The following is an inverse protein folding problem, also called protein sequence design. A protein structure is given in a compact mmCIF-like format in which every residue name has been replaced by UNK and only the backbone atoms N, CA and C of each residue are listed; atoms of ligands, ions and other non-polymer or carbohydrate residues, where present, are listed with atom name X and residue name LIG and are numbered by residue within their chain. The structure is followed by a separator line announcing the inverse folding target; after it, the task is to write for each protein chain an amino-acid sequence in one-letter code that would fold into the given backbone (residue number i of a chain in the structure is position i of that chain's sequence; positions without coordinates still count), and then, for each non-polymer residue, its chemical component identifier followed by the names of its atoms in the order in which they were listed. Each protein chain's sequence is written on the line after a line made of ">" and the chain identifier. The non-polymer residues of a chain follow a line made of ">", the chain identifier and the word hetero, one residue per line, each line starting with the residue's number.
data_IF_705699934160
#
_entry.id   IF_705699934160
#
_cell.length_a   1.000
_cell.length_b   1.000
_cell.length_c   1.000
_cell.angle_alpha   90.00
_cell.angle_beta   90.00
_cell.angle_gamma   90.00
#
_symmetry.space_group_name_H-M   'P 1'
#
loop_
_entity.id
_entity.type
_entity.pdbx_description
1 polymer ?
#
# COMPACT_ATOMS: atom_id res chain seq x y z
N UNK A 1 10.52 -19.40 48.39
CA UNK A 1 9.12 -19.01 47.65
C UNK A 1 9.83 -18.35 46.11
N UNK A 2 9.53 -19.44 45.36
CA UNK A 2 10.09 -18.44 43.91
C UNK A 2 9.35 -18.13 42.67
N UNK A 3 9.23 -17.13 42.30
CA UNK A 3 8.71 -16.22 41.41
C UNK A 3 8.72 -16.79 39.97
N UNK A 4 7.99 -17.55 39.73
CA UNK A 4 7.68 -18.16 37.88
C UNK A 4 7.79 -16.84 37.57
N UNK A 5 8.38 -16.34 36.27
CA UNK A 5 7.81 -15.28 35.68
C UNK A 5 7.24 -15.84 34.56
N UNK A 6 6.42 -15.42 34.05
CA UNK A 6 5.40 -16.08 32.74
C UNK A 6 5.86 -15.46 31.76
N UNK A 7 6.62 -15.88 30.96
CA UNK A 7 6.71 -15.57 29.35
C UNK A 7 5.81 -15.47 28.67
N UNK A 8 5.28 -14.31 28.25
CA UNK A 8 3.92 -13.91 27.32
C UNK A 8 4.59 -14.28 26.04
N UNK A 9 3.16 -15.37 25.39
CA UNK A 9 3.79 -15.67 23.86
C UNK A 9 3.83 -13.87 23.05
N UNK A 10 4.43 -13.95 21.86
CA UNK A 10 5.44 -12.84 20.88
C UNK A 10 4.00 -13.19 20.18
N UNK A 11 2.97 -11.73 19.72
CA UNK A 11 2.07 -12.06 19.16
C UNK A 11 3.17 -12.23 17.22
N UNK A 12 2.27 -12.98 16.51
CA UNK A 12 2.55 -13.64 15.45
C UNK A 12 2.41 -12.32 14.29
N UNK A 13 3.15 -11.74 13.74
CA UNK A 13 2.89 -10.61 12.32
C UNK A 13 1.98 -11.30 11.74
N UNK A 14 1.14 -10.75 11.48
CA UNK A 14 -0.16 -11.67 10.67
C UNK A 14 0.15 -10.49 9.36
N UNK A 15 1.14 -11.50 8.26
CA UNK A 15 0.80 -11.13 6.93
C UNK A 15 -0.92 -11.34 6.39
N UNK A 16 -1.66 -10.05 6.32
CA UNK A 16 -2.75 -10.50 5.69
C UNK A 16 -2.33 -11.01 4.27
N UNK A 17 -3.06 -12.22 3.85
CA UNK A 17 -2.67 -13.00 2.81
C UNK A 17 -3.98 -13.26 2.29
N UNK A 18 -4.41 -12.04 1.56
CA UNK A 18 -6.13 -12.50 1.01
C UNK A 18 -5.80 -13.34 -0.29
N UNK A 19 -6.84 -14.72 0.37
CA UNK A 19 -7.16 -16.11 -0.64
C UNK A 19 -7.94 -16.22 -1.28
N UNK A 20 -8.19 -15.09 -2.19
CA UNK A 20 -8.74 -14.97 -3.44
C UNK A 20 -8.39 -14.77 -4.75
N UNK A 21 -7.72 -16.17 -4.79
CA UNK A 21 -7.23 -16.60 -6.76
C UNK A 21 -7.98 -17.36 -6.69
N UNK A 22 -9.35 -17.51 -7.39
CA UNK A 22 -9.44 -18.69 -8.65
C UNK A 22 -8.74 -18.37 -9.42
N UNK A 23 -7.70 -18.85 -9.93
CA UNK A 23 -6.89 -19.06 -10.90
C UNK A 23 -7.76 -20.04 -11.52
N UNK A 24 -8.58 -20.35 -12.83
CA UNK A 24 -9.11 -21.37 -13.79
C UNK A 24 -7.42 -22.20 -13.90
N UNK A 25 -8.25 -23.42 -13.04
CA UNK A 25 -7.00 -24.42 -13.31
C UNK A 25 -7.17 -24.98 -14.72
N UNK A 26 -6.72 -25.02 -15.50
CA UNK A 26 -6.62 -25.79 -16.58
C UNK A 26 -6.08 -27.25 -16.24
N UNK A 27 -7.20 -28.55 -15.69
CA UNK A 27 -6.70 -29.55 -15.15
C UNK A 27 -6.24 -30.56 -16.45
N UNK A 28 -4.44 -30.05 -16.50
CA UNK A 28 -3.71 -31.18 -16.82
C UNK A 28 -3.68 -32.28 -15.59
N UNK A 29 -4.62 -33.84 -16.03
CA UNK A 29 -4.42 -34.78 -15.97
C UNK A 29 -3.22 -35.41 -15.72
N UNK A 30 -2.66 -35.06 -14.43
CA UNK A 30 -1.24 -35.98 -14.35
C UNK A 30 -1.73 -36.95 -13.49
N UNK A 31 -1.60 -38.47 -14.08
CA UNK A 31 -1.75 -39.63 -13.27
C UNK A 31 -0.84 -39.38 -12.35
N UNK A 32 -1.37 -40.42 -10.98
CA UNK A 32 -0.48 -40.51 -9.77
C UNK A 32 0.70 -41.79 -10.05
N UNK A 33 1.66 -40.60 -10.01
CA UNK A 33 2.81 -40.99 -9.56
C UNK A 33 3.97 -40.55 -7.93
N UNK A 34 3.68 -41.93 -7.01
CA UNK A 34 4.50 -41.40 -6.01
C UNK A 34 4.99 -40.04 -5.21
N UNK A 35 4.71 -39.88 -4.16
CA UNK A 35 4.90 -39.50 -2.71
C UNK A 35 7.00 -39.01 -2.98
N UNK A 36 7.30 -38.11 -3.79
CA UNK A 36 8.43 -37.63 -3.27
C UNK A 36 8.11 -36.44 -2.30
N UNK A 37 8.64 -36.69 -1.06
CA UNK A 37 9.07 -35.82 -0.23
C UNK A 37 8.78 -34.15 -0.46
N UNK A 38 8.13 -33.09 0.13
CA UNK A 38 8.29 -32.05 -0.34
C UNK A 38 9.73 -31.56 0.68
N UNK A 39 10.54 -31.15 -0.34
CA UNK A 39 11.74 -30.98 0.64
C UNK A 39 11.20 -29.65 0.98
N UNK A 40 11.20 -29.46 2.33
CA UNK A 40 11.42 -28.67 3.15
C UNK A 40 12.66 -27.47 3.45
N UNK A 41 12.20 -26.31 2.56
CA UNK A 41 13.58 -25.70 2.52
C UNK A 41 14.29 -25.65 4.12
N UNK A 42 15.65 -25.37 4.06
CA UNK A 42 16.57 -25.36 4.86
C UNK A 42 15.90 -23.78 5.17
N UNK A 43 16.52 -23.73 6.52
CA UNK A 43 16.29 -22.37 7.74
C UNK A 43 17.42 -21.28 6.60
N UNK A 44 18.27 -21.86 6.06
CA UNK A 44 19.77 -21.17 5.46
C UNK A 44 18.89 -20.64 4.88
N UNK A 45 18.73 -21.82 3.96
CA UNK A 45 18.24 -21.44 2.16
C UNK A 45 16.57 -20.57 2.70
N UNK A 46 15.77 -20.60 3.25
CA UNK A 46 14.81 -19.46 4.03
C UNK A 46 15.02 -17.94 3.63
N UNK A 47 16.09 -17.78 4.17
CA UNK A 47 16.86 -16.57 4.85
C UNK A 47 17.41 -16.19 3.54
N UNK A 48 18.56 -16.96 3.18
CA UNK A 48 18.66 -16.67 1.24
C UNK A 48 17.62 -16.20 0.56
N UNK A 49 16.50 -16.44 0.38
CA UNK A 49 15.51 -16.58 -0.50
C UNK A 49 15.26 -15.33 0.33
N UNK A 50 14.57 -14.99 1.18
CA UNK A 50 13.54 -14.11 2.07
C UNK A 50 14.78 -12.94 1.40
N UNK A 51 15.78 -12.74 1.66
CA UNK A 51 17.01 -11.83 1.41
C UNK A 51 16.86 -11.28 -0.43
N UNK A 52 16.91 -12.42 -1.17
CA UNK A 52 16.26 -12.07 -2.48
C UNK A 52 14.98 -11.06 -2.55
N UNK A 53 14.49 -11.55 -1.98
CA UNK A 53 12.80 -11.09 -1.81
C UNK A 53 12.68 -10.09 -1.60
N UNK A 54 13.40 -9.58 -0.13
CA UNK A 54 13.84 -7.96 0.18
C UNK A 54 14.47 -6.76 -0.74
N UNK A 55 15.35 -7.23 -1.78
CA UNK A 55 16.25 -6.58 -2.71
C UNK A 55 15.31 -6.45 -3.66
N UNK A 56 14.51 -7.86 -4.00
CA UNK A 56 13.20 -7.33 -5.12
C UNK A 56 12.30 -6.00 -4.32
N UNK A 57 12.17 -6.18 -3.58
CA UNK A 57 11.21 -5.31 -3.24
C UNK A 57 11.72 -3.70 -3.39
N UNK A 58 12.89 -3.98 -2.36
CA UNK A 58 13.39 -2.59 -2.40
C UNK A 58 14.13 -1.84 -3.59
N UNK A 59 14.21 -2.50 -4.37
CA UNK A 59 14.36 -2.29 -6.07
C UNK A 59 13.08 -1.44 -6.75
N UNK A 60 12.07 -2.24 -6.58
CA UNK A 60 10.63 -1.19 -6.78
C UNK A 60 10.49 -0.38 -6.07
N UNK A 61 10.42 -0.50 -4.77
CA UNK A 61 10.46 0.75 -3.75
C UNK A 61 11.05 1.77 -3.91
N UNK A 62 11.80 1.94 -4.90
CA UNK A 62 12.53 3.09 -5.64
C UNK A 62 11.88 3.73 -6.83
N UNK A 63 10.69 3.09 -7.46
CA UNK A 63 9.86 3.34 -8.46
C UNK A 63 8.68 3.84 -7.97
N UNK A 64 8.75 3.53 -6.54
CA UNK A 64 6.75 3.36 -6.01
C UNK A 64 6.04 2.05 -6.81
N UNK A 65 6.66 1.67 -7.44
CA UNK A 65 5.90 0.86 -8.53
C UNK A 65 5.20 -0.99 -7.28
N UNK A 66 4.23 -1.30 -7.15
CA UNK A 66 4.13 -2.46 -7.00
C UNK A 66 4.69 -3.72 -7.53
N UNK A 67 5.36 -4.82 -6.45
CA UNK A 67 6.17 -5.78 -6.74
C UNK A 67 4.93 -7.08 -7.24
N UNK A 68 4.96 -7.91 -8.09
CA UNK A 68 3.74 -8.42 -8.04
C UNK A 68 4.34 -9.74 -8.08
N UNK A 69 3.28 -10.31 -6.97
CA UNK A 69 3.67 -11.94 -7.11
C UNK A 69 4.52 -12.65 -7.86
N UNK A 70 3.80 -12.84 -9.22
CA UNK A 70 4.22 -13.52 -10.29
C UNK A 70 5.91 -13.07 -10.18
N UNK A 71 6.18 -12.02 -10.51
CA UNK A 71 7.62 -11.35 -11.14
C UNK A 71 8.89 -12.12 -9.79
N UNK A 72 8.18 -11.64 -8.29
CA UNK A 72 8.78 -13.03 -7.08
C UNK A 72 9.28 -14.56 -7.65
N UNK A 73 7.92 -14.80 -7.86
CA UNK A 73 8.59 -16.03 -8.31
C UNK A 73 9.19 -16.41 -10.04
N UNK A 74 8.99 -15.32 -10.99
CA UNK A 74 9.58 -16.00 -11.53
C UNK A 74 11.24 -15.14 -12.00
N UNK A 75 11.64 -14.50 -10.94
CA UNK A 75 12.46 -14.19 -10.55
C UNK A 75 13.32 -15.28 -9.28
N UNK A 76 12.80 -15.57 -8.54
CA UNK A 76 13.12 -16.85 -7.71
C UNK A 76 12.86 -18.02 -8.33
N UNK A 77 12.95 -19.02 -8.92
CA UNK A 77 12.60 -20.01 -9.56
C UNK A 77 12.32 -21.32 -8.30
N UNK A 78 13.39 -20.79 -7.35
CA UNK A 78 12.79 -22.07 -6.31
C UNK A 78 11.56 -21.89 -5.38
N UNK A 79 10.94 -20.83 -5.62
CA UNK A 79 9.68 -20.82 -5.29
C UNK A 79 8.29 -20.96 -5.54
N UNK A 80 8.13 -22.26 -6.11
CA UNK A 80 7.44 -23.34 -7.31
C UNK A 80 6.66 -23.21 -5.66
N UNK A 81 6.84 -23.77 -4.78
CA UNK A 81 5.80 -24.17 -4.31
C UNK A 81 5.15 -23.48 -3.47
N UNK A 82 3.67 -23.16 -3.02
CA UNK A 82 2.61 -22.20 -2.41
C UNK A 82 3.60 -22.18 -1.13
N UNK A 83 3.59 -23.40 -0.25
CA UNK A 83 4.05 -23.23 1.46
C UNK A 83 5.52 -22.97 1.24
N UNK A 84 6.34 -23.20 0.35
CA UNK A 84 7.82 -22.47 0.40
C UNK A 84 8.13 -21.18 -0.01
N UNK A 85 6.88 -20.74 -0.56
CA UNK A 85 6.85 -18.88 -1.17
C UNK A 85 5.85 -18.43 0.61
N UNK A 86 5.24 -18.44 1.06
CA UNK A 86 4.52 -18.30 2.19
C UNK A 86 5.73 -17.99 3.49
N UNK A 87 6.36 -19.23 3.76
CA UNK A 87 7.20 -19.05 4.44
C UNK A 87 8.62 -18.10 4.68
N UNK A 88 8.90 -18.15 2.75
CA UNK A 88 9.99 -16.83 2.41
C UNK A 88 9.02 -15.88 2.71
N UNK A 89 7.95 -15.71 1.88
CA UNK A 89 7.50 -14.27 2.10
C UNK A 89 7.44 -13.62 3.82
N UNK A 90 6.65 -14.46 4.61
CA UNK A 90 6.96 -14.32 6.02
C UNK A 90 8.25 -14.00 6.46
N UNK A 91 9.29 -14.67 6.31
CA UNK A 91 10.58 -14.29 6.66
C UNK A 91 11.11 -12.84 6.28
N UNK A 92 10.81 -12.86 4.68
CA UNK A 92 11.27 -11.78 4.30
C UNK A 92 10.54 -10.21 4.93
N UNK A 93 9.28 -10.73 5.51
CA UNK A 93 8.38 -9.66 6.08
C UNK A 93 9.36 -9.26 7.68
N UNK A 94 9.46 -10.08 8.38
CA UNK A 94 10.15 -10.08 9.48
C UNK A 94 11.62 -9.20 8.84
N UNK A 95 12.35 -9.52 8.06
CA UNK A 95 13.74 -9.00 7.66
C UNK A 95 13.37 -7.29 7.15
N UNK A 96 12.35 -7.25 6.64
CA UNK A 96 11.84 -5.66 6.08
C UNK A 96 11.73 -4.92 7.10
N UNK A 97 10.80 -5.32 8.32
CA UNK A 97 10.27 -4.82 9.31
C UNK A 97 11.45 -4.59 10.29
N UNK A 98 12.34 -5.59 10.68
CA UNK A 98 13.18 -5.01 11.51
C UNK A 98 14.96 -4.55 11.07
N UNK A 99 14.99 -5.33 9.64
CA UNK A 99 16.41 -3.93 9.47
C UNK A 99 16.35 -2.92 8.94
N UNK A 100 14.99 -2.32 8.06
CA UNK A 100 14.72 -1.73 7.39
C UNK A 100 13.76 -0.82 7.70
N UNK A 101 12.88 -0.78 8.77
CA UNK A 101 11.52 -0.62 9.50
C UNK A 101 10.04 0.22 8.27
N UNK A 102 10.27 -1.16 7.16
CA UNK A 102 9.34 -1.65 6.34
C UNK A 102 8.22 -2.47 6.51
N UNK A 103 6.77 -2.54 6.54
CA UNK A 103 6.19 -3.63 6.59
C UNK A 103 5.64 -3.66 4.79
N UNK A 104 6.26 -4.96 4.57
CA UNK A 104 5.43 -5.65 3.33
C UNK A 104 3.79 -5.41 3.21
N UNK A 105 2.81 -5.02 2.57
CA UNK A 105 1.79 -4.81 2.25
C UNK A 105 1.16 -5.52 0.74
N UNK A 106 0.00 -5.86 1.09
CA UNK A 106 -0.48 -6.71 -0.17
C UNK A 106 -1.19 -5.54 -0.84
N UNK A 107 -1.21 -5.40 -2.08
CA UNK A 107 -2.71 -4.49 -2.94
C UNK A 107 -3.41 -5.45 -3.97
N UNK A 108 -4.82 -5.10 -3.92
CA UNK A 108 -5.98 -5.33 -4.54
C UNK A 108 -5.43 -6.09 -6.22
N UNK A 109 -4.24 -5.45 -7.05
CA UNK A 109 -3.35 -6.27 -7.87
C UNK A 109 -2.67 -7.07 -8.04
N UNK A 110 -2.32 -8.30 -7.03
CA UNK A 110 -1.81 -9.51 -6.51
C UNK A 110 -0.27 -8.62 -6.79
N UNK A 111 0.08 -7.62 -5.81
CA UNK A 111 1.39 -7.47 -5.74
C UNK A 111 1.58 -6.97 -4.41
N UNK A 112 2.82 -6.72 -4.48
CA UNK A 112 3.53 -5.97 -2.85
C UNK A 112 3.93 -4.60 -2.54
N UNK A 113 3.44 -3.79 -1.47
CA UNK A 113 4.21 -2.48 -1.50
C UNK A 113 5.30 -2.35 -0.52
N UNK A 114 5.87 -1.46 -0.14
CA UNK A 114 6.89 -1.26 1.23
C UNK A 114 6.00 -0.60 1.97
N UNK A 115 5.77 -0.37 3.36
CA UNK A 115 4.97 0.62 3.60
C UNK A 115 6.19 1.02 5.28
N UNK A 116 6.52 2.63 5.11
CA UNK A 116 7.17 2.86 6.15
C UNK A 116 6.77 2.87 7.69
N UNK A 117 7.30 1.96 8.42
CA UNK A 117 6.67 2.15 9.34
C UNK A 117 7.50 3.09 10.24
N UNK A 118 8.43 3.39 10.59
CA UNK A 118 9.64 4.33 11.12
C UNK A 118 9.38 5.74 10.90
N UNK A 119 8.17 6.11 12.38
CA UNK A 119 7.25 7.39 11.58
C UNK A 119 7.86 8.44 11.24
N UNK A 120 7.27 9.46 11.27
CA UNK A 120 7.85 10.98 10.43
C UNK A 120 8.74 11.52 11.09
N UNK A 121 9.33 11.46 11.98
CA UNK A 121 10.39 11.85 13.00
C UNK A 121 12.03 12.37 12.00
N UNK A 122 12.34 10.93 10.81
CA UNK A 122 13.06 11.35 9.99
C UNK A 122 12.82 11.81 8.85
N UNK A 123 11.79 11.97 8.12
CA UNK A 123 11.20 12.79 7.27
C UNK A 123 11.35 14.05 7.39
N UNK A 124 11.56 14.40 8.39
CA UNK A 124 12.23 16.22 8.37
C UNK A 124 14.20 16.41 8.20
N UNK A 125 14.56 15.33 7.71
CA UNK A 125 15.85 15.09 7.41
C UNK A 125 16.34 14.96 5.41
N UNK A 126 15.27 14.50 5.36
CA UNK A 126 15.05 13.91 3.77
C UNK A 126 15.02 15.17 3.19
N UNK A 127 16.53 15.80 2.76
CA UNK A 127 16.49 16.27 1.25
C UNK A 127 15.82 15.91 0.64
N UNK A 128 14.82 16.08 -0.31
CA UNK A 128 14.25 15.73 -1.63
C UNK A 128 14.89 16.73 -2.63
N UNK A 129 15.02 16.27 -4.08
CA UNK A 129 15.21 16.98 -5.22
C UNK A 129 13.86 17.79 -5.30
N UNK A 130 14.04 19.25 -5.87
CA UNK A 130 12.58 20.19 -5.61
C UNK A 130 11.60 20.01 -6.40
N UNK A 131 11.64 18.78 -7.07
CA UNK A 131 10.98 18.14 -8.39
C UNK A 131 10.18 17.13 -7.78
N UNK A 132 10.70 16.49 -6.43
CA UNK A 132 10.21 15.05 -5.60
C UNK A 132 9.24 16.20 -4.59
N UNK A 133 9.84 17.39 -4.19
CA UNK A 133 8.87 17.89 -3.34
C UNK A 133 7.30 18.49 -3.68
N UNK A 134 7.23 19.19 -5.31
CA UNK A 134 7.01 19.39 -5.90
C UNK A 134 5.15 18.34 -6.25
N UNK A 135 5.82 17.05 -6.84
CA UNK A 135 5.28 15.68 -6.84
C UNK A 135 4.46 15.55 -5.74
N UNK A 136 5.30 15.61 -4.72
CA UNK A 136 4.26 14.87 -3.24
C UNK A 136 3.47 16.18 -2.59
N UNK A 137 3.83 17.46 -2.92
CA UNK A 137 2.60 18.34 -2.38
C UNK A 137 1.57 18.22 -3.32
N UNK A 138 1.75 18.11 -4.31
CA UNK A 138 0.64 17.68 -5.44
C UNK A 138 -0.37 16.45 -5.20
N UNK A 139 0.50 15.31 -4.37
CA UNK A 139 -0.50 14.09 -4.44
C UNK A 139 -0.77 14.58 -3.07
N UNK A 140 -0.39 15.18 -2.19
CA UNK A 140 -1.34 15.41 -0.95
C UNK A 140 -2.27 16.75 -1.10
N UNK A 141 -2.65 17.19 -2.22
CA UNK A 141 -3.50 18.20 -2.92
C UNK A 141 -4.07 17.50 -2.92
N UNK A 142 -4.31 16.55 -4.50
CA UNK A 142 -5.00 15.48 -4.89
C UNK A 142 -5.72 14.72 -4.36
N UNK A 143 -5.12 14.09 -2.71
CA UNK A 143 -5.68 13.43 -2.39
C UNK A 143 -6.56 13.84 -1.00
N UNK A 144 -6.29 15.65 -0.28
CA UNK A 144 -7.12 16.09 0.28
C UNK A 144 -8.33 16.33 -0.40
N UNK A 145 -8.53 16.81 -1.43
CA UNK A 145 -9.71 17.33 -2.86
C UNK A 145 -10.27 16.18 -3.09
N UNK A 146 -9.61 14.25 -3.03
CA UNK A 146 -10.65 13.78 -3.37
C UNK A 146 -11.54 13.26 -1.97
N UNK A 147 -10.61 13.53 -0.85
CA UNK A 147 -11.04 13.27 0.62
C UNK A 147 -12.71 14.23 0.68
N UNK A 148 -11.71 15.36 0.53
CA UNK A 148 -13.12 16.34 0.91
C UNK A 148 -14.30 16.12 -0.11
N UNK A 149 -14.27 15.62 -1.47
CA UNK A 149 -15.25 15.42 -1.93
C UNK A 149 -16.29 14.06 -1.16
N UNK A 150 -15.87 13.99 -0.45
CA UNK A 150 -16.72 12.66 -0.06
C UNK A 150 -16.06 10.73 -0.51
N UNK A 151 -14.58 10.92 -0.71
CA UNK A 151 -13.54 10.49 -1.00
C UNK A 151 -13.77 9.79 -2.46
N UNK A 152 -14.21 10.47 -3.09
CA UNK A 152 -14.53 10.15 -4.99
C UNK A 152 -14.11 11.49 -5.77
N UNK A 153 -13.44 11.78 -6.64
CA UNK A 153 -13.49 12.80 -7.66
C UNK A 153 -13.78 12.49 -8.92
N UNK A 154 -14.69 12.67 -10.04
CA UNK A 154 -14.19 12.48 -11.64
C UNK A 154 -13.26 13.32 -11.84
N UNK A 155 -12.84 12.38 -12.92
CA UNK A 155 -11.81 13.07 -14.08
C UNK A 155 -11.74 14.65 -14.35
N UNK A 156 -12.91 14.92 -14.90
CA UNK A 156 -13.53 16.43 -15.22
C UNK A 156 -13.47 17.02 -13.77
N UNK A 157 -13.48 16.75 -12.28
CA UNK A 157 -13.57 18.00 -11.29
C UNK A 157 -11.85 17.49 -10.56
N UNK A 158 -10.92 16.92 -10.75
CA UNK A 158 -9.90 16.82 -10.44
C UNK A 158 -9.26 17.99 -11.76
N UNK A 159 -9.53 17.66 -13.27
CA UNK A 159 -8.75 18.52 -13.71
C UNK A 159 -8.95 20.37 -13.26
N UNK A 160 -10.28 20.53 -13.48
CA UNK A 160 -10.91 21.59 -12.62
C UNK A 160 -10.23 21.72 -11.42
N UNK A 161 -9.71 21.61 -10.68
CA UNK A 161 -9.05 21.59 -9.58
C UNK A 161 -7.79 22.15 -9.54
N UNK A 162 -6.87 21.30 -10.39
CA UNK A 162 -5.54 21.24 -10.76
C UNK A 162 -5.40 22.68 -11.55
N UNK A 163 -6.04 23.16 -12.34
CA UNK A 163 -6.25 24.32 -13.29
C UNK A 163 -6.33 25.59 -12.09
N UNK A 164 -7.79 25.18 -11.34
CA UNK A 164 -7.56 26.36 -10.06
C UNK A 164 -6.61 26.25 -9.21
N UNK A 165 -6.06 25.07 -9.04
CA UNK A 165 -4.24 25.48 -8.45
C UNK A 165 -3.04 26.51 -8.94
N UNK A 166 -2.76 25.88 -10.47
CA UNK A 166 -1.74 26.43 -11.62
C UNK A 166 -2.50 26.10 -12.50
N UNK A 167 -2.93 27.23 -13.66
CA UNK A 167 -2.81 26.69 -14.89
C UNK A 167 -1.40 25.86 -15.66
N UNK A 168 -0.63 26.49 -15.37
CA UNK A 168 0.40 25.70 -16.04
C UNK A 168 0.75 24.57 -15.63
N UNK A 169 0.02 23.40 -14.69
CA UNK A 169 0.09 22.21 -14.27
C UNK A 169 -0.88 21.46 -14.90
N UNK A 170 -1.76 22.17 -16.07
CA UNK A 170 -2.91 21.15 -16.93
C UNK A 170 -2.19 20.40 -17.97
N UNK A 171 -0.83 20.49 -18.16
CA UNK A 171 -0.09 19.78 -19.63
C UNK A 171 0.67 18.74 -18.94
N UNK A 172 1.30 18.84 -17.78
CA UNK A 172 2.10 17.89 -16.73
C UNK A 172 1.23 17.11 -15.80
N UNK A 173 -0.10 17.84 -15.17
CA UNK A 173 -0.81 16.66 -14.24
C UNK A 173 -1.24 15.81 -14.98
N UNK A 174 -1.55 15.36 -16.42
CA UNK A 174 -1.82 14.16 -16.51
C UNK A 174 -0.54 13.23 -16.60
N UNK A 175 0.52 13.19 -16.84
CA UNK A 175 1.85 12.21 -16.48
C UNK A 175 1.67 11.79 -14.73
N UNK A 176 1.50 13.09 -14.12
CA UNK A 176 1.60 12.93 -12.85
C UNK A 176 0.32 11.80 -12.27
N UNK A 177 -0.71 12.08 -12.43
CA UNK A 177 -1.84 11.40 -12.29
C UNK A 177 -1.66 10.56 -13.00
N UNK A 178 -1.23 9.68 -13.64
CA UNK A 178 -0.69 8.38 -14.54
C UNK A 178 0.26 7.87 -13.79
N UNK A 179 1.54 8.54 -13.15
CA UNK A 179 1.99 7.76 -12.25
C UNK A 179 1.74 7.88 -10.60
N UNK A 180 1.08 8.03 -10.30
CA UNK A 180 0.00 7.91 -9.15
C UNK A 180 -0.77 6.72 -9.04
N UNK A 181 -1.34 6.86 -10.33
CA UNK A 181 -1.76 5.20 -10.59
C UNK A 181 -1.13 4.50 -10.43
N UNK A 182 -0.08 4.46 -11.22
CA UNK A 182 0.28 3.31 -11.32
C UNK A 182 1.33 2.94 -10.08
N UNK A 183 1.82 4.15 -9.39
CA UNK A 183 2.48 3.60 -7.37
C UNK A 183 1.37 3.38 -6.65
N UNK A 184 -0.22 3.24 -7.54
CA UNK A 184 -1.18 3.16 -6.10
C UNK A 184 -1.52 3.91 -5.12
N UNK A 185 -1.04 5.13 -5.66
CA UNK A 185 -1.64 5.97 -4.68
C UNK A 185 -3.29 6.66 -5.07
N UNK A 186 -3.57 6.53 -6.36
CA UNK A 186 -4.62 6.57 -7.15
C UNK A 186 -5.13 5.55 -7.59
N UNK A 187 -6.73 5.07 -7.37
CA UNK A 187 -7.66 3.83 -8.01
C UNK A 187 -8.54 4.83 -8.88
N UNK A 188 -8.72 4.11 -9.74
CA UNK A 188 -9.47 5.01 -11.01
C UNK A 188 -10.88 3.95 -11.27
N UNK A 189 -12.28 4.16 -11.33
CA UNK A 189 -13.45 3.22 -11.26
C UNK A 189 -14.15 3.61 -12.32
N UNK A 190 -14.70 3.34 -13.02
CA UNK A 190 -15.70 3.75 -14.01
C UNK A 190 -17.04 3.89 -13.27
N UNK A 191 -17.88 5.18 -13.63
CA UNK A 191 -19.02 4.77 -12.79
C UNK A 191 -19.95 4.80 -13.79
N UNK A 192 -20.95 3.70 -13.91
CA UNK A 192 -21.70 2.64 -15.15
C UNK A 192 -23.32 3.52 -15.09
N UNK A 193 -23.26 4.34 -14.01
CA UNK A 193 -24.60 5.01 -13.43
C UNK A 193 -24.58 6.27 -14.21
N UNK A 194 -24.04 6.95 -15.06
CA UNK A 194 -23.88 8.26 -15.36
C UNK A 194 -23.44 7.92 -17.25
N UNK A 195 -24.53 8.62 -17.69
CA UNK A 195 -24.49 8.63 -19.26
C UNK A 195 -24.54 9.67 -19.84
N UNK A 196 -22.86 9.77 -20.79
CA UNK A 196 -22.08 9.01 -20.69
C UNK A 196 -21.20 8.41 -19.27
N UNK A 197 -20.93 7.06 -19.49
CA UNK A 197 -20.09 6.48 -18.23
C UNK A 197 -18.70 7.11 -17.89
N UNK A 198 -18.50 7.81 -16.49
CA UNK A 198 -17.70 8.92 -15.91
C UNK A 198 -16.85 8.44 -15.18
N UNK A 199 -15.26 8.46 -15.40
CA UNK A 199 -13.99 7.36 -14.60
C UNK A 199 -13.91 8.51 -13.27
N UNK A 200 -13.96 7.75 -12.12
CA UNK A 200 -13.58 8.54 -11.11
C UNK A 200 -12.34 7.94 -10.64
N UNK A 201 -11.61 8.70 -9.39
CA UNK A 201 -10.80 8.48 -8.80
C UNK A 201 -10.55 8.66 -7.09
N UNK A 202 -10.40 7.58 -6.66
CA UNK A 202 -10.22 7.49 -5.15
C UNK A 202 -8.87 7.44 -4.48
N UNK A 203 -8.59 6.93 -3.69
CA UNK A 203 -7.71 6.81 -2.93
C UNK A 203 -7.35 5.40 -3.54
N UNK A 204 -6.10 5.13 -3.19
CA UNK A 204 -5.58 3.50 -3.31
C UNK A 204 -4.64 3.27 -2.61
N UNK A 205 -4.25 2.00 -2.74
CA UNK A 205 -4.08 1.24 -2.02
C UNK A 205 -2.73 1.57 -0.80
N UNK A 206 -1.68 2.40 -1.30
CA UNK A 206 -0.55 2.96 -0.85
C UNK A 206 -1.54 4.45 -0.23
N UNK A 207 -2.33 5.40 -0.87
CA UNK A 207 -2.45 5.96 0.02
C UNK A 207 -3.10 5.91 1.23
N UNK A 208 -3.99 4.82 1.28
CA UNK A 208 -4.43 4.74 2.42
C UNK A 208 -3.52 3.90 3.89
N UNK A 209 -2.69 3.06 3.29
CA UNK A 209 -1.25 2.81 3.96
C UNK A 209 -0.65 3.82 4.61
N UNK A 210 0.23 5.15 3.91
CA UNK A 210 0.81 5.99 4.21
C UNK A 210 0.50 7.01 4.61
N UNK A 211 -0.52 7.28 4.26
CA UNK A 211 -1.46 8.77 4.59
C UNK A 211 -3.05 8.46 5.90
N UNK A 212 -2.37 9.48 6.68
CA UNK A 212 -4.06 9.41 7.85
C UNK A 212 -4.31 10.29 7.17
N UNK A 213 -5.79 10.01 7.33
CA UNK A 213 -7.29 10.88 6.42
C UNK A 213 -7.14 12.17 7.94
N UNK A 214 -6.94 11.49 9.48
CA UNK A 214 -7.07 12.91 10.22
C UNK A 214 -6.19 13.79 9.79
N UNK A 215 -4.90 13.22 9.62
CA UNK A 215 -4.00 14.25 9.65
C UNK A 215 -4.00 15.21 7.96
N UNK A 216 -4.47 14.53 6.73
CA UNK A 216 -5.23 15.72 5.83
C UNK A 216 -6.39 16.08 5.82
N UNK A 217 -7.35 15.92 6.73
CA UNK A 217 -8.28 16.73 7.92
C UNK A 217 -7.98 17.82 8.48
N UNK A 218 -6.46 17.61 9.35
CA UNK A 218 -5.89 18.96 10.30
C UNK A 218 -5.77 19.65 9.06
N UNK A 219 -4.42 19.39 7.97
CA UNK A 219 -3.99 19.99 7.35
C UNK A 219 -4.89 20.69 6.55
N UNK A 220 -6.29 20.58 5.72
CA UNK A 220 -7.45 21.08 5.10
C UNK A 220 -8.17 22.08 6.17
N UNK A 221 -7.96 22.06 7.03
CA UNK A 221 -8.58 22.59 8.24
C UNK A 221 -7.65 24.58 8.55
N UNK A 222 -6.10 24.08 8.07
CA UNK A 222 -5.44 24.86 8.27
C UNK A 222 -5.50 25.68 7.28
N UNK A 223 -5.31 25.25 6.34
CA UNK A 223 -5.71 26.04 4.71
C UNK A 223 -6.57 26.98 4.45
N UNK A 224 -8.25 26.05 5.56
CA UNK A 224 -9.05 27.16 5.77
C UNK A 224 -9.48 28.56 6.93
N UNK A 225 -8.47 28.63 7.29
CA UNK A 225 -8.14 29.80 8.37
C UNK A 225 -8.29 28.71 9.77
N UNK A 226 -7.74 27.58 9.68
CA UNK A 226 -7.66 26.91 11.48
C UNK A 226 -9.14 26.70 11.74
N UNK A 227 -10.21 25.91 10.91
CA UNK A 227 -11.03 25.59 11.13
C UNK A 227 -10.95 24.53 11.84
N UNK A 228 -12.47 24.07 12.95
CA UNK A 228 -12.21 22.64 14.02
C UNK A 228 -12.75 21.84 12.58
N UNK A 229 -11.45 20.51 12.52
CA UNK A 229 -12.40 19.35 12.14
C UNK A 229 -13.61 18.88 12.30
N UNK A 230 -14.12 19.19 13.34
CA UNK A 230 -15.43 18.68 13.58
C UNK A 230 -16.62 19.38 12.65
N UNK A 231 -16.13 20.61 12.23
CA UNK A 231 -17.56 21.24 10.94
C UNK A 231 -17.40 20.97 9.85
N UNK A 232 -16.58 19.72 9.26
CA UNK A 232 -16.20 18.47 8.00
C UNK A 232 -17.53 17.42 8.66
N UNK A 233 -18.55 17.45 9.08
CA UNK A 233 -18.94 17.02 9.82
C UNK A 233 -19.05 15.39 9.00
N UNK A 234 -19.12 15.09 7.81
CA UNK A 234 -18.92 14.04 7.10
C UNK A 234 -17.70 13.08 7.30
N UNK A 235 -16.48 14.16 7.09
CA UNK A 235 -14.88 13.45 6.88
C UNK A 235 -14.86 13.32 8.39
N UNK A 236 -15.22 13.97 9.36
CA UNK A 236 -15.14 13.89 11.13
C UNK A 236 -15.40 12.38 11.35
N UNK A 237 -16.64 12.39 10.98
CA UNK A 237 -17.52 11.01 11.24
C UNK A 237 -16.39 9.69 10.64
N UNK A 238 -16.29 9.44 9.39
CA UNK A 238 -15.03 8.59 8.67
C UNK A 238 -14.06 8.68 9.63
N UNK A 239 -13.43 9.78 9.89
CA UNK A 239 -12.10 9.77 10.44
C UNK A 239 -11.98 9.17 12.25
N UNK A 240 -13.11 9.14 12.71
CA UNK A 240 -13.50 8.82 13.96
C UNK A 240 -13.95 7.37 14.03
N UNK A 241 -15.02 6.62 12.97
CA UNK A 241 -14.73 5.57 12.58
C UNK A 241 -13.52 4.18 12.58
N UNK A 242 -12.92 5.14 11.82
CA UNK A 242 -11.24 4.34 11.37
C UNK A 242 -10.28 4.02 12.42
N UNK A 243 -10.79 4.71 13.63
CA UNK A 243 -10.02 5.45 14.66
C UNK A 243 -10.58 4.22 15.67
N UNK A 244 -11.82 4.06 15.49
CA UNK A 244 -12.70 2.91 16.82
C UNK A 244 -12.41 1.06 16.26
N UNK A 245 -12.15 1.43 15.15
CA UNK A 245 -11.48 0.10 14.05
C UNK A 245 -10.51 -0.18 14.79
N UNK A 246 -9.35 0.61 14.81
CA UNK A 246 -8.06 0.35 14.88
C UNK A 246 -7.81 0.01 16.67
N UNK A 247 -8.60 0.58 17.58
CA UNK A 247 -8.38 0.03 18.73
C UNK A 247 -9.05 -0.97 18.98
N UNK A 248 -10.23 -1.47 18.48
CA UNK A 248 -10.52 -3.42 18.69
C UNK A 248 -9.92 -4.00 18.17
N UNK A 249 -8.86 -4.03 17.14
CA UNK A 249 -7.85 -4.80 16.80
C UNK A 249 -6.33 -4.41 17.58
N UNK A 250 -6.13 -4.16 18.57
CA UNK A 250 -5.16 -4.15 19.59
C UNK A 250 -5.12 -5.03 20.61
#
# INVERSE_FOLDING_TARGET
>A
MSRRTKNKPRKNVVVEMDDDTEEEEEEEDYTLTQSQGACQLSEKDVKKLAGQVCNMLLAAEIRKIPLKSSDIRKGITSLKSRSSYKTVMIKAGEMMEHLFGYKIMSVKTHGYILVNTVGSTFAKYEQLPRSEEVKRGLLIAILAAIFMNEGKMSVGGLESFLNALDNDLGSSSRDMIQEFLRQKYLESTVNDLTEPPTTMYTWGDRANAEFCKKKVLEFVCEVYGNMKPSMWTYQWKLVNEENDGKESSS
#
